data_IF_698312920843
#
_entry.id   IF_698312920843
#
_cell.length_a   1.000
_cell.length_b   1.000
_cell.length_c   1.000
_cell.angle_alpha   90.00
_cell.angle_beta   90.00
_cell.angle_gamma   90.00
#
_symmetry.space_group_name_H-M   'P 1'
#
loop_
_entity.id
_entity.type
_entity.pdbx_description
1 polymer ?
#
# COMPACT_ATOMS: atom_id res chain seq x y z
N UNK A 1 -5.80 60.90 22.80
CA UNK A 1 -5.67 62.03 22.88
C UNK A 1 -5.08 62.52 24.39
N UNK A 2 -4.16 63.22 25.10
CA UNK A 2 -3.76 63.24 26.12
C UNK A 2 -4.85 64.32 26.77
N UNK A 3 -4.74 63.85 28.38
CA UNK A 3 -5.53 64.40 28.68
C UNK A 3 -4.63 65.75 29.54
N UNK A 4 -5.77 67.10 29.36
CA UNK A 4 -4.85 68.60 29.73
C UNK A 4 -5.03 68.54 31.22
N UNK A 5 -4.08 68.58 31.65
CA UNK A 5 -3.81 69.35 33.61
C UNK A 5 -5.03 70.09 33.43
N UNK A 6 -5.48 70.49 33.73
CA UNK A 6 -6.33 71.80 35.26
C UNK A 6 -5.51 71.52 36.19
N UNK A 7 -5.27 72.37 36.93
CA UNK A 7 -4.14 72.75 37.52
C UNK A 7 -4.93 74.02 38.26
N UNK A 8 -6.07 74.17 38.38
CA UNK A 8 -6.23 75.10 39.05
C UNK A 8 -7.53 75.45 40.30
N UNK A 9 -8.31 74.11 40.59
CA UNK A 9 -9.28 73.83 41.41
C UNK A 9 -8.42 72.72 42.06
N UNK A 10 -7.84 73.11 43.21
CA UNK A 10 -8.03 71.87 44.32
C UNK A 10 -7.66 73.26 45.80
N UNK A 11 -8.17 72.90 46.76
CA UNK A 11 -8.09 73.65 48.49
C UNK A 11 -6.31 73.16 48.46
N UNK A 12 -5.50 74.50 48.64
CA UNK A 12 -4.71 74.37 49.38
C UNK A 12 -4.37 74.20 50.93
N UNK A 13 -3.57 73.55 51.24
CA UNK A 13 -3.24 73.27 52.56
C UNK A 13 -1.75 74.35 52.95
N UNK A 14 -2.27 74.57 54.22
CA UNK A 14 -1.63 76.62 54.45
C UNK A 14 -0.06 76.28 54.87
N UNK A 15 0.12 74.82 55.25
CA UNK A 15 1.28 74.22 55.95
C UNK A 15 2.61 74.09 54.94
N UNK A 16 3.37 74.73 54.36
CA UNK A 16 4.18 74.31 53.63
C UNK A 16 5.45 73.55 54.06
N UNK A 17 5.73 72.48 53.97
CA UNK A 17 7.50 72.11 53.78
C UNK A 17 6.90 71.63 52.45
N UNK A 18 7.65 71.88 51.33
CA UNK A 18 8.51 72.55 49.83
C UNK A 18 8.18 71.41 48.47
N UNK A 19 7.55 70.23 49.06
CA UNK A 19 7.16 69.53 47.95
C UNK A 19 6.15 69.18 47.97
N UNK A 20 4.65 69.88 47.16
CA UNK A 20 3.17 68.75 46.81
C UNK A 20 3.71 67.87 45.90
N UNK A 21 3.82 66.82 46.56
CA UNK A 21 3.45 65.54 46.48
C UNK A 21 2.42 64.94 46.30
N UNK A 22 1.20 65.60 45.17
CA UNK A 22 0.13 65.02 45.04
C UNK A 22 0.18 63.47 44.69
N UNK A 23 -0.23 62.90 45.93
CA UNK A 23 -0.45 61.82 45.99
C UNK A 23 -1.57 60.85 45.09
N UNK A 24 -2.28 61.36 44.06
CA UNK A 24 -2.88 60.92 43.36
C UNK A 24 -2.92 59.49 42.65
N UNK A 25 -3.31 58.77 43.32
CA UNK A 25 -3.22 56.78 42.63
C UNK A 25 -4.43 57.19 41.65
N UNK A 26 -3.99 57.20 40.38
CA UNK A 26 -4.89 57.17 39.33
C UNK A 26 -5.34 55.97 39.01
N UNK A 27 -6.44 55.36 38.90
CA UNK A 27 -6.70 53.98 38.94
C UNK A 27 -6.14 53.58 37.85
N UNK A 28 -5.49 52.97 36.56
CA UNK A 28 -5.70 52.68 35.36
C UNK A 28 -6.30 51.79 34.91
N UNK A 29 -7.85 52.57 34.72
CA UNK A 29 -8.60 52.22 33.82
C UNK A 29 -8.44 51.50 32.38
N UNK A 30 -8.52 50.16 31.80
CA UNK A 30 -7.90 49.51 30.73
C UNK A 30 -9.63 50.15 30.21
N UNK A 31 -9.50 51.25 29.07
CA UNK A 31 -10.39 51.53 28.52
C UNK A 31 -11.31 50.33 27.41
N UNK A 32 -12.44 50.56 26.99
CA UNK A 32 -12.98 49.83 26.24
C UNK A 32 -12.21 49.38 24.52
N UNK A 33 -11.64 50.55 24.12
CA UNK A 33 -10.64 50.82 23.07
C UNK A 33 -9.76 49.68 22.86
N UNK A 34 -8.64 49.41 24.23
CA UNK A 34 -7.40 48.76 24.45
C UNK A 34 -8.31 47.39 24.36
N UNK A 35 -9.41 47.04 25.59
CA UNK A 35 -9.45 45.48 25.04
C UNK A 35 -10.03 44.80 24.27
N UNK A 36 -10.87 46.36 23.40
CA UNK A 36 -11.22 45.49 21.65
C UNK A 36 -10.20 45.48 21.02
N UNK A 37 -8.91 46.47 21.03
CA UNK A 37 -7.75 46.00 20.44
C UNK A 37 -6.78 44.77 20.95
N UNK A 38 -6.78 44.80 21.90
CA UNK A 38 -6.05 43.26 22.59
C UNK A 38 -7.03 41.91 21.40
N UNK A 39 -8.51 41.66 21.92
CA UNK A 39 -8.69 40.67 21.52
C UNK A 39 -9.03 40.98 19.89
N UNK A 40 -8.74 42.04 18.83
CA UNK A 40 -8.60 42.28 17.85
C UNK A 40 -6.74 41.70 17.45
N UNK A 41 -5.87 42.19 17.86
CA UNK A 41 -4.74 41.26 18.12
C UNK A 41 -4.62 39.71 18.03
N UNK A 42 -4.82 39.32 18.99
CA UNK A 42 -5.27 37.94 19.14
C UNK A 42 -5.98 37.17 18.39
N UNK A 43 -7.31 38.15 17.71
CA UNK A 43 -8.16 36.92 16.95
C UNK A 43 -8.08 37.18 15.55
N UNK A 44 -7.28 37.87 14.89
CA UNK A 44 -6.55 38.32 13.94
C UNK A 44 -4.57 37.69 13.33
N UNK A 45 -4.04 38.01 14.23
CA UNK A 45 -2.63 37.67 14.33
C UNK A 45 -2.66 36.51 15.06
N UNK A 46 -2.39 36.15 16.89
CA UNK A 46 -2.03 34.96 17.05
C UNK A 46 -2.91 34.22 16.47
N UNK A 47 -3.88 33.68 16.97
CA UNK A 47 -5.37 32.67 16.66
C UNK A 47 -5.11 32.08 15.41
N UNK A 48 -5.02 33.10 14.28
CA UNK A 48 -4.80 32.01 13.21
C UNK A 48 -3.63 31.59 12.73
N UNK A 49 -2.55 32.36 13.17
CA UNK A 49 -1.25 31.83 13.63
C UNK A 49 -1.15 29.88 13.81
N UNK A 50 -1.82 30.22 15.02
CA UNK A 50 -1.84 28.97 15.82
C UNK A 50 -2.27 27.72 15.36
N UNK A 51 -3.66 28.21 14.63
CA UNK A 51 -4.54 27.41 13.89
C UNK A 51 -3.65 26.92 12.15
N UNK A 52 -2.84 27.52 11.76
CA UNK A 52 -1.99 26.85 10.59
C UNK A 52 -0.52 26.20 11.45
N UNK A 53 -0.10 26.60 12.41
CA UNK A 53 0.74 25.24 12.81
C UNK A 53 0.15 24.14 13.14
N UNK A 54 -0.74 23.87 14.27
CA UNK A 54 -1.72 22.91 13.90
C UNK A 54 -1.73 22.16 12.77
N UNK A 55 -2.49 22.57 11.69
CA UNK A 55 -2.70 22.39 10.28
C UNK A 55 -1.59 21.27 9.75
N UNK A 56 0.07 22.48 10.06
CA UNK A 56 1.34 22.14 9.61
C UNK A 56 1.55 20.68 10.18
N UNK A 57 1.08 20.61 11.50
CA UNK A 57 1.67 18.92 12.42
C UNK A 57 0.89 17.95 11.55
N UNK A 58 -0.41 18.14 11.78
CA UNK A 58 -1.57 17.75 11.01
C UNK A 58 -1.36 16.76 10.04
N UNK A 59 -0.89 18.07 8.32
CA UNK A 59 -0.48 17.62 7.19
C UNK A 59 0.80 16.73 7.06
N UNK A 60 1.51 16.81 8.15
CA UNK A 60 2.72 16.03 7.69
C UNK A 60 2.69 14.68 9.18
N UNK A 61 1.60 14.70 9.78
CA UNK A 61 1.11 12.78 9.97
C UNK A 61 0.61 12.31 9.45
N UNK A 62 -0.46 13.14 8.58
CA UNK A 62 -1.29 12.60 7.26
C UNK A 62 -0.12 12.29 6.47
N UNK A 63 0.88 12.80 6.12
CA UNK A 63 1.93 12.20 4.92
C UNK A 63 2.69 10.90 5.26
N UNK A 64 3.32 11.46 6.38
CA UNK A 64 4.19 9.88 7.49
C UNK A 64 3.06 8.77 6.88
N UNK A 65 1.39 9.07 7.83
CA UNK A 65 0.81 7.74 7.44
C UNK A 65 0.37 7.52 6.44
N UNK A 66 0.62 8.08 5.17
CA UNK A 66 0.41 7.98 4.11
C UNK A 66 1.51 6.89 3.38
N UNK A 67 2.21 7.20 3.62
CA UNK A 67 3.57 7.01 3.17
C UNK A 67 4.51 5.60 4.08
N UNK A 68 3.48 5.22 5.02
CA UNK A 68 3.46 3.43 5.27
C UNK A 68 2.58 3.02 4.77
N UNK A 69 1.13 3.60 4.83
CA UNK A 69 0.34 2.70 3.83
C UNK A 69 1.00 2.59 2.57
N UNK A 70 1.43 3.47 1.61
CA UNK A 70 1.62 2.73 0.56
C UNK A 70 2.92 1.82 0.44
N UNK A 71 3.75 1.71 1.52
CA UNK A 71 4.63 0.65 2.09
C UNK A 71 3.92 -0.28 2.37
N UNK A 72 2.68 -0.33 3.24
CA UNK A 72 2.43 -1.99 3.20
C UNK A 72 1.56 -2.29 2.24
N UNK A 73 0.82 -1.34 1.53
CA UNK A 73 -0.02 -1.59 -0.25
C UNK A 73 1.16 -2.53 -0.83
N UNK A 74 2.50 -2.10 -0.85
CA UNK A 74 3.73 -2.67 -1.78
C UNK A 74 3.89 -4.20 -0.69
N UNK A 75 3.99 -4.14 -0.04
CA UNK A 75 4.59 -5.78 0.95
C UNK A 75 3.43 -6.54 0.67
N UNK A 76 2.19 -6.44 0.78
CA UNK A 76 0.92 -6.95 0.27
C UNK A 76 1.18 -7.61 -0.68
N UNK A 77 1.85 -6.55 -1.81
CA UNK A 77 1.65 -7.65 -3.43
C UNK A 77 3.18 -8.25 -3.32
N UNK A 78 4.43 -7.75 -2.72
CA UNK A 78 5.29 -8.98 -2.81
C UNK A 78 4.86 -10.12 -1.76
N UNK A 79 4.41 -10.30 -0.79
CA UNK A 79 3.49 -11.44 -0.17
C UNK A 79 2.97 -12.39 -1.06
N UNK A 80 2.19 -11.76 -1.89
CA UNK A 80 1.23 -12.70 -3.04
C UNK A 80 2.17 -13.08 -3.65
N UNK A 81 3.59 -11.95 -4.47
CA UNK A 81 4.30 -13.09 -5.44
C UNK A 81 4.89 -13.90 -5.10
N UNK A 82 5.47 -13.58 -3.63
CA UNK A 82 5.98 -15.02 -3.20
C UNK A 82 5.17 -16.45 -2.59
N UNK A 83 3.82 -16.02 -2.02
CA UNK A 83 3.05 -17.02 -2.26
C UNK A 83 2.62 -17.77 -3.79
N UNK A 84 2.60 -17.00 -4.58
CA UNK A 84 2.53 -17.70 -5.39
C UNK A 84 3.68 -18.28 -5.96
N UNK A 85 5.23 -17.77 -6.29
CA UNK A 85 6.26 -18.36 -6.48
C UNK A 85 6.43 -19.69 -6.17
N UNK A 86 6.17 -19.82 -4.59
CA UNK A 86 5.75 -20.86 -3.53
C UNK A 86 4.89 -22.58 -4.21
N UNK A 87 3.91 -21.75 -4.66
CA UNK A 87 2.89 -22.62 -5.04
C UNK A 87 3.67 -23.66 -6.48
N UNK A 88 3.83 -22.15 -7.24
CA UNK A 88 4.25 -23.22 -8.28
C UNK A 88 6.22 -23.81 -8.09
N UNK A 89 6.81 -23.25 -7.42
CA UNK A 89 7.71 -24.50 -7.15
C UNK A 89 7.45 -25.68 -6.81
N UNK A 90 6.34 -25.64 -6.10
CA UNK A 90 5.43 -26.97 -5.31
C UNK A 90 5.10 -27.93 -6.16
N UNK A 91 4.80 -26.99 -7.41
CA UNK A 91 4.05 -27.90 -8.56
C UNK A 91 4.59 -28.29 -9.99
N UNK A 92 5.68 -27.29 -9.99
CA UNK A 92 6.89 -28.18 -11.02
C UNK A 92 7.06 -29.23 -11.16
N UNK A 93 7.83 -29.60 -9.77
CA UNK A 93 8.15 -31.16 -9.92
C UNK A 93 6.92 -32.17 -10.49
N UNK A 94 5.80 -32.26 -10.08
CA UNK A 94 4.61 -32.85 -10.75
C UNK A 94 4.49 -32.78 -12.16
N UNK A 95 4.22 -31.51 -12.32
CA UNK A 95 4.23 -31.42 -13.86
C UNK A 95 5.37 -32.10 -14.80
N UNK A 96 6.80 -31.81 -14.29
CA UNK A 96 7.62 -32.34 -14.74
C UNK A 96 7.59 -33.85 -14.80
N UNK A 97 7.10 -34.58 -13.80
CA UNK A 97 7.01 -36.29 -13.65
C UNK A 97 5.64 -36.24 -14.35
N UNK A 98 4.89 -35.53 -14.89
CA UNK A 98 3.24 -36.06 -15.70
C UNK A 98 3.79 -36.11 -17.05
N UNK A 99 4.94 -34.97 -17.67
CA UNK A 99 4.78 -35.55 -18.79
C UNK A 99 6.32 -36.13 -19.05
N UNK A 100 6.85 -36.31 -18.16
CA UNK A 100 7.91 -37.36 -18.37
C UNK A 100 7.66 -39.06 -18.32
N UNK A 101 6.46 -39.22 -17.98
CA UNK A 101 5.59 -40.14 -17.50
C UNK A 101 4.64 -40.28 -18.88
N UNK A 102 4.40 -39.60 -19.36
CA UNK A 102 3.50 -39.69 -20.77
C UNK A 102 4.36 -39.84 -21.93
N UNK A 103 5.65 -39.36 -22.19
CA UNK A 103 6.88 -39.49 -22.54
C UNK A 103 7.05 -41.18 -22.46
N UNK A 104 7.30 -41.97 -21.22
CA UNK A 104 8.06 -43.12 -21.04
C UNK A 104 6.24 -43.96 -21.70
N UNK A 105 5.01 -43.87 -21.50
CA UNK A 105 4.02 -44.35 -21.50
C UNK A 105 3.85 -44.15 -23.16
N UNK A 106 4.04 -43.45 -23.89
CA UNK A 106 4.10 -42.94 -25.12
C UNK A 106 5.42 -44.03 -25.67
N UNK A 107 6.45 -43.86 -25.24
CA UNK A 107 7.33 -44.85 -25.52
C UNK A 107 7.40 -46.39 -25.57
N UNK A 108 7.00 -46.66 -24.17
CA UNK A 108 6.42 -48.13 -24.29
C UNK A 108 5.49 -48.44 -25.36
N UNK A 109 4.02 -47.67 -25.42
CA UNK A 109 3.12 -47.75 -26.10
C UNK A 109 3.81 -47.74 -27.78
N UNK A 110 4.41 -47.04 -28.01
CA UNK A 110 5.27 -47.34 -29.56
C UNK A 110 6.18 -48.42 -29.79
N UNK A 111 6.89 -48.33 -28.32
CA UNK A 111 7.51 -49.88 -28.18
C UNK A 111 6.49 -51.41 -28.76
N UNK A 112 5.29 -51.39 -28.25
CA UNK A 112 4.06 -52.47 -28.46
C UNK A 112 4.02 -52.29 -29.49
N UNK A 113 3.57 -50.81 -30.16
CA UNK A 113 2.97 -50.66 -31.57
C UNK A 113 4.05 -50.92 -32.71
N UNK A 114 5.35 -51.00 -32.50
CA UNK A 114 6.31 -50.94 -33.50
C UNK A 114 6.99 -51.98 -33.34
N UNK A 115 6.63 -53.02 -32.53
CA UNK A 115 7.48 -54.42 -32.06
C UNK A 115 6.47 -55.26 -33.33
N UNK A 116 7.34 -56.12 -34.39
CA UNK A 116 6.86 -56.76 -35.08
C UNK A 116 7.73 -58.59 -34.19
N UNK A 117 6.99 -58.77 -33.18
CA UNK A 117 7.67 -59.82 -32.19
C UNK A 117 7.11 -61.16 -32.63
N UNK A 118 8.50 -62.05 -32.86
CA UNK A 118 8.28 -64.15 -32.99
C UNK A 118 7.07 -64.28 -32.28
N UNK A 119 6.34 -65.11 -33.16
CA UNK A 119 5.26 -65.87 -32.74
C UNK A 119 5.60 -66.78 -31.73
N UNK A 120 6.35 -66.93 -31.37
CA UNK A 120 6.91 -67.74 -29.97
C UNK A 120 7.22 -67.03 -28.71
N UNK A 121 6.79 -65.83 -28.69
CA UNK A 121 6.99 -64.66 -27.30
C UNK A 121 5.87 -64.46 -27.12
N UNK A 122 4.57 -64.38 -27.45
CA UNK A 122 3.34 -63.96 -27.90
C UNK A 122 2.93 -64.33 -26.21
N UNK A 123 2.60 -65.40 -25.62
CA UNK A 123 2.35 -65.95 -24.66
C UNK A 123 3.15 -65.51 -23.06
N UNK A 124 4.41 -64.96 -23.10
CA UNK A 124 5.18 -64.75 -21.90
C UNK A 124 4.62 -62.94 -21.86
N UNK A 125 4.40 -62.43 -23.37
CA UNK A 125 4.22 -60.80 -23.22
C UNK A 125 2.74 -60.75 -22.84
N UNK A 126 1.65 -62.00 -23.36
CA UNK A 126 0.30 -61.78 -22.50
C UNK A 126 -0.34 -61.42 -21.10
N UNK A 127 0.82 -63.33 -20.76
CA UNK A 127 0.94 -63.11 -19.13
C UNK A 127 1.81 -61.92 -18.42
N UNK A 128 2.45 -61.10 -19.29
CA UNK A 128 2.75 -59.69 -18.75
C UNK A 128 1.95 -58.82 -18.64
N UNK A 129 1.34 -58.70 -19.83
CA UNK A 129 0.11 -57.87 -19.71
C UNK A 129 -1.17 -58.01 -18.47
N UNK A 130 -1.88 -58.99 -18.72
CA UNK A 130 -2.56 -59.50 -17.91
C UNK A 130 -1.73 -59.47 -16.05
N UNK A 131 -0.39 -59.58 -16.00
CA UNK A 131 -0.02 -59.24 -14.52
C UNK A 131 -0.08 -57.92 -14.25
N UNK A 132 0.12 -57.01 -15.34
CA UNK A 132 0.37 -55.52 -15.58
C UNK A 132 -1.19 -54.91 -15.06
N UNK A 133 -2.13 -55.53 -15.78
CA UNK A 133 -3.86 -55.31 -15.68
C UNK A 133 -4.16 -55.80 -14.03
N UNK A 134 -3.53 -56.74 -13.67
CA UNK A 134 -4.25 -57.22 -12.21
C UNK A 134 -3.64 -56.62 -11.14
N UNK A 135 -2.62 -55.79 -11.60
CA UNK A 135 -2.27 -54.13 -10.71
C UNK A 135 -2.82 -53.38 -10.76
N UNK A 136 -3.39 -52.78 -12.00
CA UNK A 136 -4.17 -52.07 -12.18
C UNK A 136 -5.66 -51.91 -11.45
N UNK A 137 -6.09 -52.99 -11.00
CA UNK A 137 -7.32 -52.97 -10.19
C UNK A 137 -8.00 -52.84 -8.79
N UNK A 138 -6.73 -53.10 -7.64
CA UNK A 138 -7.14 -52.60 -5.95
C UNK A 138 -5.60 -51.54 -5.90
N UNK A 139 -5.67 -50.49 -6.31
CA UNK A 139 -5.18 -48.85 -5.83
C UNK A 139 -5.74 -47.88 -6.30
N UNK A 140 -7.21 -47.18 -6.06
CA UNK A 140 -7.31 -45.51 -5.50
C UNK A 140 -6.09 -44.99 -5.36
N UNK A 141 -5.42 -45.69 -4.51
CA UNK A 141 -4.46 -45.06 -3.58
C UNK A 141 -3.43 -44.67 -4.53
N UNK A 142 -2.97 -46.10 -5.16
CA UNK A 142 -1.93 -45.70 -5.91
C UNK A 142 -1.47 -45.15 -7.51
N UNK A 143 -2.64 -45.12 -8.03
CA UNK A 143 -2.31 -44.08 -8.73
C UNK A 143 -1.63 -42.73 -8.69
N UNK A 144 -0.36 -42.29 -8.21
CA UNK A 144 0.11 -40.94 -8.51
C UNK A 144 0.00 -40.36 -9.19
N UNK A 145 -0.52 -40.45 -10.53
CA UNK A 145 -1.12 -39.51 -11.78
C UNK A 145 -2.10 -39.10 -11.53
N UNK A 146 -3.61 -40.12 -10.91
CA UNK A 146 -5.01 -39.46 -10.99
C UNK A 146 -4.37 -37.94 -9.37
N UNK A 147 -3.68 -38.46 -8.25
CA UNK A 147 -2.83 -37.62 -7.19
C UNK A 147 -2.18 -36.34 -7.71
N UNK A 148 -1.74 -36.58 -8.49
CA UNK A 148 -0.69 -35.29 -8.96
C UNK A 148 -1.27 -34.38 -10.15
N UNK A 149 -2.30 -34.91 -10.77
CA UNK A 149 -3.07 -34.47 -11.72
C UNK A 149 -4.20 -33.48 -10.77
N UNK A 150 -4.68 -34.10 -9.95
CA UNK A 150 -5.43 -32.91 -8.93
C UNK A 150 -5.05 -32.40 -8.32
N UNK A 151 -3.41 -32.42 -7.84
CA UNK A 151 -2.72 -31.34 -6.94
C UNK A 151 -2.49 -30.45 -8.66
N UNK A 152 -1.88 -30.81 -9.11
CA UNK A 152 -1.85 -29.86 -10.28
C UNK A 152 -2.64 -28.59 -10.75
N UNK A 153 -4.02 -29.43 -11.01
CA UNK A 153 -5.75 -28.44 -10.79
C UNK A 153 -5.90 -28.17 -9.65
N UNK A 154 -5.32 -27.98 -8.61
CA UNK A 154 -5.76 -27.32 -7.40
C UNK A 154 -4.68 -26.53 -7.52
N UNK A 155 -2.90 -26.94 -7.81
CA UNK A 155 -2.28 -25.54 -7.97
C UNK A 155 -2.54 -24.48 -8.93
N UNK A 156 -3.71 -24.76 -10.32
CA UNK A 156 -3.77 -23.76 -11.16
C UNK A 156 -4.80 -22.89 -10.46
N UNK A 157 -5.60 -23.51 -10.00
CA UNK A 157 -6.86 -23.00 -9.13
C UNK A 157 -6.33 -22.04 -8.32
N UNK A 158 -5.62 -22.48 -7.27
CA UNK A 158 -5.34 -21.30 -6.41
C UNK A 158 -3.66 -20.09 -6.78
N UNK A 159 -3.71 -20.64 -7.87
CA UNK A 159 -2.85 -19.54 -9.06
C UNK A 159 -3.89 -18.52 -9.13
N UNK A 160 -4.74 -19.12 -9.67
CA UNK A 160 -5.53 -18.25 -10.63
C UNK A 160 -6.16 -17.08 -9.64
N UNK A 161 -6.73 -17.70 -8.48
CA UNK A 161 -7.33 -16.74 -7.20
C UNK A 161 -5.90 -15.71 -7.05
N UNK A 162 -5.15 -16.32 -6.92
CA UNK A 162 -3.84 -15.31 -5.97
C UNK A 162 -3.51 -14.44 -7.42
N UNK A 163 -3.68 -14.35 -8.59
CA UNK A 163 -3.91 -13.51 -9.54
C UNK A 163 -5.22 -12.71 -9.54
N UNK A 164 -6.08 -12.64 -9.07
CA UNK A 164 -7.01 -11.97 -9.00
C UNK A 164 -6.43 -10.93 -7.24
N UNK A 165 -6.14 -11.40 -6.18
CA UNK A 165 -5.60 -11.00 -5.22
C UNK A 165 -4.19 -9.82 -5.56
N UNK A 166 -3.94 -10.75 -6.32
CA UNK A 166 -2.49 -9.54 -6.95
C UNK A 166 -3.16 -8.42 -7.65
N UNK A 167 -4.40 -8.50 -8.49
CA UNK A 167 -4.49 -7.44 -9.31
C UNK A 167 -5.40 -6.37 -8.54
N UNK A 168 -6.23 -7.24 -7.54
CA UNK A 168 -6.71 -6.14 -6.32
C UNK A 168 -6.19 -5.49 -5.50
N UNK A 169 -4.60 -5.94 -5.19
CA UNK A 169 -3.38 -5.40 -4.16
C UNK A 169 -3.08 -4.29 -5.10
N UNK A 170 -2.50 -4.50 -6.58
CA UNK A 170 -2.21 -3.12 -7.27
C UNK A 170 -3.00 -2.52 -7.52
N UNK A 171 -4.60 -2.52 -7.15
CA UNK A 171 -5.67 -1.55 -7.67
C UNK A 171 -5.00 -0.82 -6.37
N UNK A 172 -5.46 -1.20 -5.17
CA UNK A 172 -5.28 -0.82 -3.62
C UNK A 172 -4.07 0.14 -3.96
N UNK A 173 -2.83 -0.60 -4.32
CA UNK A 173 -1.19 0.26 -3.98
C UNK A 173 -1.85 1.59 -4.93
N UNK A 174 -1.79 1.38 -6.01
CA UNK A 174 -2.39 2.89 -7.69
C UNK A 174 -3.28 3.54 -6.65
N UNK A 175 -4.30 3.02 -6.09
CA UNK A 175 -5.22 4.25 -5.50
C UNK A 175 -4.57 5.19 -4.27
N UNK A 176 -3.95 4.44 -3.65
CA UNK A 176 -2.80 5.03 -2.62
C UNK A 176 -1.98 6.10 -2.59
N UNK A 177 -1.27 5.43 -4.37
CA UNK A 177 -0.35 6.06 -4.46
C UNK A 177 -0.64 7.77 -5.63
N UNK A 178 -1.94 7.40 -6.08
CA UNK A 178 -2.82 8.20 -6.88
C UNK A 178 -3.19 9.31 -5.14
N UNK A 179 -3.92 9.23 -4.29
CA UNK A 179 -4.08 9.77 -3.24
C UNK A 179 -2.59 11.01 -3.11
N UNK A 180 -1.67 9.97 -2.99
CA UNK A 180 -0.17 10.86 -2.74
C UNK A 180 0.66 11.89 -3.19
N UNK A 181 -0.42 11.35 -5.38
CA UNK A 181 0.35 12.17 -5.86
C UNK A 181 -0.58 13.55 -6.12
N UNK A 182 -2.05 13.29 -5.45
CA UNK A 182 -2.98 14.50 -5.52
C UNK A 182 -2.69 15.17 -4.21
N UNK A 183 -2.45 14.89 -3.21
CA UNK A 183 -2.47 15.69 -1.73
C UNK A 183 -1.14 16.24 -1.72
N UNK A 184 0.31 15.86 -2.59
CA UNK A 184 1.29 16.88 -2.86
C UNK A 184 0.65 18.29 -3.18
N UNK A 185 0.05 18.07 -4.20
CA UNK A 185 -0.22 19.37 -4.95
C UNK A 185 -1.52 20.14 -4.26
N UNK A 186 -2.22 19.51 -3.04
CA UNK A 186 -3.31 20.11 -2.69
C UNK A 186 -2.69 21.45 -2.08
N UNK A 187 -3.02 22.69 -2.10
CA UNK A 187 -3.45 23.71 -1.81
C UNK A 187 -4.59 24.59 -0.65
N UNK A 188 -4.04 24.91 0.62
CA UNK A 188 -2.49 25.32 0.33
C UNK A 188 -1.45 24.97 1.95
N UNK A 189 -2.44 24.33 2.73
CA UNK A 189 -1.02 23.32 3.51
C UNK A 189 -0.52 22.09 3.33
N UNK A 190 -0.82 21.61 2.38
CA UNK A 190 -0.59 20.14 2.36
C UNK A 190 0.67 20.62 1.35
N UNK A 191 0.75 21.14 0.42
CA UNK A 191 1.76 21.95 -0.69
C UNK A 191 2.30 22.13 0.09
N UNK A 192 2.21 23.26 0.97
CA UNK A 192 3.59 24.11 1.50
C UNK A 192 4.55 23.07 2.35
N UNK A 193 3.73 22.28 3.13
CA UNK A 193 4.00 21.06 4.03
C UNK A 193 5.74 19.96 2.92
N UNK A 194 4.35 19.82 1.89
CA UNK A 194 5.24 18.91 0.74
C UNK A 194 6.69 18.75 0.20
N UNK A 195 6.38 20.58 -0.32
CA UNK A 195 7.73 21.26 -0.74
C UNK A 195 8.59 21.38 0.13
N UNK A 196 8.68 21.91 1.66
CA UNK A 196 9.78 22.09 2.63
C UNK A 196 9.85 20.66 2.87
N UNK A 197 9.44 19.78 2.88
CA UNK A 197 9.73 18.03 3.08
C UNK A 197 10.94 17.58 2.28
N UNK A 198 10.64 17.93 0.99
CA UNK A 198 10.72 17.30 -0.19
C UNK A 198 10.07 16.53 -1.01
N UNK A 199 9.49 16.73 -0.82
CA UNK A 199 8.08 15.13 -1.80
C UNK A 199 7.93 15.27 -2.84
N UNK A 200 7.87 14.01 -3.68
CA UNK A 200 7.65 14.01 -5.31
C UNK A 200 6.69 12.68 -5.10
N UNK A 201 6.10 12.93 -6.36
CA UNK A 201 5.22 12.11 -6.82
C UNK A 201 5.51 11.05 -6.89
N UNK A 202 4.91 9.91 -6.61
CA UNK A 202 5.51 8.33 -7.03
C UNK A 202 4.75 8.23 -8.39
N UNK A 203 5.48 6.55 -8.74
CA UNK A 203 5.10 6.26 -10.59
C UNK A 203 4.14 4.59 -9.58
N UNK A 204 3.01 4.95 -10.33
CA UNK A 204 1.73 3.99 -10.22
C UNK A 204 2.55 2.21 -10.96
N UNK A 205 1.94 1.12 -10.27
CA UNK A 205 2.44 0.12 -11.02
C UNK A 205 1.42 0.18 -12.30
N UNK A 206 2.46 0.19 -13.60
CA UNK A 206 1.73 -0.43 -14.70
C UNK A 206 2.79 -1.45 -15.17
N UNK A 207 1.75 -1.82 -16.41
CA UNK A 207 1.97 -3.38 -16.84
C UNK A 207 3.85 -2.34 -17.71
N UNK A 208 4.45 -3.90 -17.32
CA UNK A 208 5.91 -3.30 -17.85
C UNK A 208 6.20 -3.27 -19.67
N UNK A 209 7.26 -2.16 -20.02
CA UNK A 209 7.46 -2.01 -21.55
C UNK A 209 7.14 -3.07 -22.44
N UNK A 210 8.01 -4.26 -21.97
CA UNK A 210 7.77 -5.58 -22.97
C UNK A 210 6.48 -6.34 -22.97
N UNK A 211 5.64 -5.77 -22.02
CA UNK A 211 4.30 -6.67 -21.50
C UNK A 211 3.58 -5.51 -22.86
N UNK A 212 3.98 -4.44 -22.76
CA UNK A 212 2.94 -3.65 -23.74
C UNK A 212 3.49 -3.90 -25.09
N UNK A 213 4.77 -4.08 -25.32
CA UNK A 213 5.53 -4.46 -26.68
C UNK A 213 5.00 -5.52 -27.54
N UNK A 214 5.22 -6.78 -26.87
CA UNK A 214 3.96 -8.18 -26.66
C UNK A 214 2.93 -7.36 -27.50
N UNK A 215 2.19 -7.04 -26.49
CA UNK A 215 0.40 -6.52 -26.32
C UNK A 215 0.03 -5.86 -28.01
N UNK A 216 1.53 -4.82 -28.14
CA UNK A 216 1.13 -4.69 -29.39
C UNK A 216 1.51 -5.40 -30.79
N UNK A 217 2.51 -5.98 -30.96
CA UNK A 217 2.56 -7.31 -31.60
C UNK A 217 1.71 -8.21 -32.26
N UNK A 218 0.84 -8.85 -30.97
CA UNK A 218 -0.06 -9.61 -30.79
C UNK A 218 -1.21 -9.07 -31.69
N UNK A 219 -1.71 -8.00 -31.04
CA UNK A 219 -3.18 -7.67 -31.81
C UNK A 219 -3.37 -6.10 -32.30
N UNK A 220 -2.14 -5.81 -32.79
CA UNK A 220 -2.25 -4.50 -33.70
C UNK A 220 -0.84 -4.45 -34.78
#
# INVERSE_FOLDING_TARGET
>A
MANELDELTGNINEQGRDVNVIERQLPVKVGFGSTLFEIMLWLCGILPGLIFLFMKVGAANYFRQLQQKIQADASQIDNFLEQRVQILQNVAPLVAKAIDLDKDVMKSVAAFRGGRLPESERNAVSQQIDASFARLFPQVEAYPDLKAHAAIADAMQQNSYLQKEITAARSLYNDTVNQWNNDIFAWPTKMIVAARAGYTTRIPFTASAETKAKARETFF
#
